data_IF_483289378754
#
_entry.id   IF_483289378754
#
_cell.length_a   1.000
_cell.length_b   1.000
_cell.length_c   1.000
_cell.angle_alpha   90.00
_cell.angle_beta   90.00
_cell.angle_gamma   90.00
#
_symmetry.space_group_name_H-M   'P 1'
#
loop_
_entity.id
_entity.type
_entity.pdbx_description
1 polymer ?
#
# COMPACT_ATOMS: atom_id res chain seq x y z
N UNK A 1 -9.95 -17.89 49.86
CA UNK A 1 -9.62 -18.15 48.24
C UNK A 1 -8.74 -17.47 48.13
N UNK A 2 -7.46 -18.30 47.84
CA UNK A 2 -6.36 -18.47 47.07
C UNK A 2 -6.43 -18.66 45.16
N UNK A 3 -5.94 -18.18 44.44
CA UNK A 3 -5.65 -18.58 43.55
C UNK A 3 -4.32 -18.68 43.28
N UNK A 4 -4.24 -19.71 42.57
CA UNK A 4 -2.75 -20.45 42.43
C UNK A 4 -2.50 -20.21 41.31
N UNK A 5 -1.38 -19.69 40.44
CA UNK A 5 -1.30 -19.16 38.85
C UNK A 5 -0.49 -20.31 38.52
N UNK A 6 -0.83 -20.54 37.30
CA UNK A 6 -0.72 -22.13 36.32
C UNK A 6 0.84 -21.18 35.71
N UNK A 7 1.92 -21.96 36.02
CA UNK A 7 3.15 -21.84 35.72
C UNK A 7 3.14 -22.36 34.35
N UNK A 8 3.74 -21.96 33.11
CA UNK A 8 3.73 -22.87 31.76
C UNK A 8 4.82 -23.93 32.19
N UNK A 9 4.81 -25.02 32.26
CA UNK A 9 5.50 -26.43 32.08
C UNK A 9 5.45 -26.80 31.06
N UNK A 10 7.18 -26.30 30.25
CA UNK A 10 7.36 -27.21 29.00
C UNK A 10 7.66 -28.60 29.22
N UNK A 11 6.47 -29.61 29.31
CA UNK A 11 6.57 -31.08 29.22
C UNK A 11 6.47 -31.92 27.53
N UNK A 12 7.94 -31.91 27.57
CA UNK A 12 8.18 -32.75 26.16
C UNK A 12 7.30 -34.20 26.08
N UNK A 13 6.32 -34.61 25.37
CA UNK A 13 6.06 -35.85 25.06
C UNK A 13 6.11 -36.54 23.71
N UNK A 14 7.04 -36.92 23.01
CA UNK A 14 6.86 -38.34 22.24
C UNK A 14 5.84 -39.37 22.46
N UNK A 15 4.67 -39.13 21.34
CA UNK A 15 4.43 -40.62 20.28
C UNK A 15 3.54 -40.88 19.44
N UNK A 16 3.95 -41.32 18.67
CA UNK A 16 3.31 -41.87 17.58
C UNK A 16 1.98 -42.38 17.74
N UNK A 17 0.76 -42.33 16.78
CA UNK A 17 0.52 -42.98 15.53
C UNK A 17 -0.90 -42.78 15.37
N UNK A 18 -1.05 -42.61 13.85
CA UNK A 18 -1.64 -43.24 13.06
C UNK A 18 -3.52 -43.42 13.28
N UNK A 19 -3.74 -43.13 12.65
CA UNK A 19 -5.11 -43.74 11.81
C UNK A 19 -5.90 -42.44 10.36
N UNK A 20 -5.25 -43.50 9.45
CA UNK A 20 -6.00 -42.41 7.89
C UNK A 20 -7.35 -42.58 7.95
N UNK A 21 -7.95 -42.07 7.31
CA UNK A 21 -8.70 -42.10 5.89
C UNK A 21 -9.72 -40.60 5.52
N UNK A 22 -9.38 -39.98 4.60
CA UNK A 22 -9.81 -39.39 3.50
C UNK A 22 -11.72 -38.85 3.95
N UNK A 23 -10.89 -37.67 3.76
CA UNK A 23 -12.48 -37.09 2.49
C UNK A 23 -11.78 -35.71 2.15
N UNK A 24 -11.70 -35.84 0.68
CA UNK A 24 -11.61 -34.75 -0.86
C UNK A 24 -13.12 -33.98 -0.32
N UNK A 25 -12.97 -33.05 -0.15
CA UNK A 25 -13.83 -31.82 -0.68
C UNK A 25 -13.35 -30.68 -0.97
N UNK A 26 -13.15 -30.20 -2.16
CA UNK A 26 -13.08 -29.35 -3.06
C UNK A 26 -13.92 -28.18 -2.61
N UNK A 27 -13.54 -26.83 -1.95
CA UNK A 27 -14.80 -25.95 -2.24
C UNK A 27 -13.60 -24.78 -3.18
N UNK A 28 -14.33 -24.34 -3.66
CA UNK A 28 -14.45 -23.59 -5.05
C UNK A 28 -14.82 -22.46 -4.59
N UNK A 29 -14.61 -21.33 -3.49
CA UNK A 29 -14.80 -20.48 -3.44
C UNK A 29 -14.40 -19.23 -4.51
N UNK A 30 -15.37 -18.85 -5.34
CA UNK A 30 -15.23 -17.59 -6.54
C UNK A 30 -15.92 -16.47 -5.62
N UNK A 31 -14.95 -15.51 -5.35
CA UNK A 31 -15.33 -13.96 -4.98
C UNK A 31 -15.08 -13.30 -6.08
N UNK A 32 -16.07 -12.88 -6.85
CA UNK A 32 -15.84 -11.95 -7.55
C UNK A 32 -15.99 -10.67 -7.06
N UNK A 33 -15.12 -9.94 -7.04
CA UNK A 33 -15.59 -8.73 -7.34
C UNK A 33 -15.34 -7.79 -7.84
N UNK A 34 -16.19 -7.46 -8.77
CA UNK A 34 -16.20 -6.72 -10.17
C UNK A 34 -15.99 -5.12 -9.99
N UNK A 35 -14.51 -5.18 -10.84
CA UNK A 35 -14.35 -3.75 -10.65
C UNK A 35 -14.04 -2.93 -12.08
N UNK A 36 -14.70 -3.62 -12.93
CA UNK A 36 -14.56 -2.90 -14.35
C UNK A 36 -16.26 -3.33 -14.93
N UNK A 37 -17.06 -1.94 -14.38
CA UNK A 37 -18.18 -1.51 -14.87
C UNK A 37 -18.11 -0.40 -15.69
N UNK A 38 -17.19 0.37 -15.71
CA UNK A 38 -16.60 1.56 -16.35
C UNK A 38 -16.75 1.16 -18.12
N UNK A 39 -16.93 0.00 -18.71
CA UNK A 39 -16.46 -0.43 -20.19
C UNK A 39 -17.90 0.02 -21.18
N UNK A 40 -19.08 0.77 -19.83
CA UNK A 40 -20.41 0.56 -20.52
C UNK A 40 -20.49 1.96 -21.21
N UNK A 41 -19.99 3.19 -20.30
CA UNK A 41 -19.94 4.31 -21.03
C UNK A 41 -19.21 4.89 -22.31
N UNK A 42 -17.95 3.89 -22.67
CA UNK A 42 -17.45 4.64 -23.39
C UNK A 42 -17.75 4.22 -25.27
N UNK A 43 -18.88 3.40 -25.30
CA UNK A 43 -19.32 2.93 -26.60
C UNK A 43 -20.86 3.91 -27.19
N UNK A 44 -20.82 4.26 -26.69
CA UNK A 44 -21.59 5.45 -27.28
C UNK A 44 -22.03 6.78 -27.75
N UNK A 45 -20.40 7.51 -28.03
CA UNK A 45 -19.87 8.26 -28.73
C UNK A 45 -19.58 8.35 -29.81
N UNK A 46 -19.66 7.48 -30.88
CA UNK A 46 -19.53 7.58 -32.04
C UNK A 46 -20.91 7.38 -32.77
N UNK A 47 -21.73 8.78 -33.09
CA UNK A 47 -22.27 9.14 -34.40
C UNK A 47 -22.11 10.67 -34.91
N UNK A 48 -21.65 10.69 -36.02
CA UNK A 48 -20.93 12.24 -36.43
C UNK A 48 -21.78 13.37 -36.76
N UNK A 49 -21.11 14.38 -35.98
CA UNK A 49 -20.87 15.82 -37.35
C UNK A 49 -21.79 16.61 -36.29
N UNK A 50 -20.95 17.99 -35.97
CA UNK A 50 -21.54 18.90 -35.13
C UNK A 50 -20.54 18.74 -33.66
N UNK A 51 -19.76 17.98 -33.24
CA UNK A 51 -19.47 18.17 -31.68
C UNK A 51 -17.96 18.65 -31.35
N UNK A 52 -17.58 19.30 -31.89
CA UNK A 52 -16.10 19.72 -32.19
C UNK A 52 -15.90 20.36 -30.59
N UNK A 53 -16.62 21.03 -30.23
CA UNK A 53 -16.79 22.46 -29.27
C UNK A 53 -16.90 21.53 -27.66
N UNK A 54 -18.58 20.93 -28.04
CA UNK A 54 -18.85 20.11 -26.50
C UNK A 54 -18.43 19.11 -26.27
N UNK A 55 -17.40 18.26 -27.19
CA UNK A 55 -16.36 17.19 -26.25
C UNK A 55 -15.53 17.95 -26.09
N UNK A 56 -14.93 18.81 -26.30
CA UNK A 56 -13.63 19.42 -25.86
C UNK A 56 -14.20 19.83 -24.36
N UNK A 57 -14.93 20.77 -23.87
CA UNK A 57 -15.71 21.01 -22.78
C UNK A 57 -15.72 19.94 -21.86
N UNK A 58 -16.49 18.52 -22.50
CA UNK A 58 -16.38 17.47 -21.41
C UNK A 58 -15.67 16.72 -20.94
N UNK A 59 -13.97 16.80 -21.82
CA UNK A 59 -12.95 16.15 -21.59
C UNK A 59 -12.22 16.95 -20.97
N UNK A 60 -12.28 18.59 -20.73
CA UNK A 60 -12.02 19.48 -20.12
C UNK A 60 -12.88 18.87 -17.96
N UNK A 61 -13.83 18.37 -18.22
CA UNK A 61 -14.24 18.41 -17.01
C UNK A 61 -14.40 17.19 -16.64
N UNK A 62 -14.04 16.06 -17.25
CA UNK A 62 -13.64 14.55 -16.53
C UNK A 62 -12.49 14.98 -16.32
N UNK A 63 -11.66 15.63 -16.58
CA UNK A 63 -9.86 15.46 -15.69
C UNK A 63 -10.01 16.53 -14.72
N UNK A 64 -11.10 17.76 -14.82
CA UNK A 64 -11.08 18.30 -13.86
C UNK A 64 -12.07 17.68 -12.36
N UNK A 65 -12.69 16.79 -12.85
CA UNK A 65 -13.29 15.79 -12.07
C UNK A 65 -12.63 14.87 -11.38
N UNK A 66 -11.74 13.91 -12.03
CA UNK A 66 -10.48 13.36 -11.73
C UNK A 66 -9.22 13.88 -11.21
N UNK A 67 -8.74 15.32 -11.39
CA UNK A 67 -8.14 15.75 -10.78
C UNK A 67 -8.34 16.35 -9.34
N UNK A 68 -9.84 16.53 -8.82
CA UNK A 68 -10.58 17.23 -7.86
C UNK A 68 -10.70 15.70 -6.89
N UNK A 69 -10.93 14.83 -8.00
CA UNK A 69 -11.06 13.50 -6.62
C UNK A 69 -9.69 12.66 -6.21
N UNK A 70 -8.41 13.25 -6.70
CA UNK A 70 -6.80 12.70 -6.72
C UNK A 70 -6.89 14.36 -5.32
N UNK A 71 -7.09 15.04 -5.45
CA UNK A 71 -6.76 16.24 -4.73
C UNK A 71 -7.31 16.24 -3.32
N UNK A 72 -8.29 15.19 -3.00
CA UNK A 72 -8.53 14.86 -1.68
C UNK A 72 -7.65 13.41 -1.16
N UNK A 73 -7.17 13.15 -2.28
CA UNK A 73 -5.86 11.84 -1.68
C UNK A 73 -4.49 12.04 -1.90
N UNK A 74 -4.01 12.88 -2.64
CA UNK A 74 -3.00 13.33 -3.05
C UNK A 74 -2.12 14.58 -3.03
N UNK A 75 -0.96 14.74 -2.00
CA UNK A 75 -0.63 16.51 -2.04
C UNK A 75 -0.57 16.53 -3.60
N UNK A 76 -1.92 18.07 -4.05
CA UNK A 76 -1.99 18.33 -5.64
C UNK A 76 -0.97 19.36 -6.08
N UNK A 77 0.01 19.56 -4.78
CA UNK A 77 1.14 20.22 -5.16
C UNK A 77 2.32 19.33 -5.87
N UNK A 78 2.69 18.58 -5.81
CA UNK A 78 3.86 17.28 -5.89
C UNK A 78 3.29 16.62 -7.53
N UNK A 79 1.78 16.58 -7.38
CA UNK A 79 1.21 16.14 -8.74
C UNK A 79 1.87 16.92 -9.66
N UNK A 80 1.15 18.15 -9.27
CA UNK A 80 1.47 19.45 -10.51
C UNK A 80 3.06 19.78 -10.64
N UNK A 81 3.91 19.68 -9.78
CA UNK A 81 5.44 19.79 -9.97
C UNK A 81 5.52 18.41 -10.79
N UNK A 82 5.55 17.39 -10.45
CA UNK A 82 5.43 16.11 -11.64
C UNK A 82 4.83 16.28 -13.00
N UNK A 83 3.92 16.84 -13.25
CA UNK A 83 3.02 17.33 -14.47
C UNK A 83 3.81 18.09 -15.14
N UNK A 84 4.02 19.42 -14.43
CA UNK A 84 4.85 20.45 -15.42
C UNK A 84 6.03 20.12 -15.52
N UNK A 85 6.78 19.33 -15.12
CA UNK A 85 8.04 18.48 -15.34
C UNK A 85 8.13 17.89 -16.55
N UNK A 86 6.72 17.11 -16.44
CA UNK A 86 6.50 16.39 -17.76
C UNK A 86 5.86 16.90 -19.29
N UNK A 87 5.17 17.57 -19.24
CA UNK A 87 4.32 18.87 -19.69
C UNK A 87 5.63 19.33 -20.33
N UNK A 88 6.96 19.38 -19.50
CA UNK A 88 8.00 20.47 -20.99
C UNK A 88 8.36 19.37 -21.66
N UNK A 89 9.00 18.58 -21.35
CA UNK A 89 9.61 17.45 -21.77
C UNK A 89 8.78 16.78 -22.88
N UNK A 90 7.26 16.88 -23.14
CA UNK A 90 6.43 16.48 -24.33
C UNK A 90 5.91 17.18 -24.95
N UNK A 91 5.98 19.05 -24.60
CA UNK A 91 5.76 20.28 -25.04
C UNK A 91 7.41 20.10 -26.29
N UNK A 92 8.33 19.87 -25.81
CA UNK A 92 9.55 20.26 -26.68
C UNK A 92 9.26 18.81 -27.60
N UNK A 93 9.16 17.77 -27.13
CA UNK A 93 9.04 16.60 -28.24
C UNK A 93 8.02 16.61 -29.56
N UNK A 94 7.07 17.40 -28.70
CA UNK A 94 5.87 17.91 -29.98
C UNK A 94 6.57 18.96 -30.56
N UNK A 95 6.97 20.08 -30.56
CA UNK A 95 7.47 20.98 -30.63
C UNK A 95 9.24 20.17 -32.26
N UNK A 96 9.19 18.84 -31.42
CA UNK A 96 10.59 18.86 -32.40
C UNK A 96 9.81 18.06 -33.91
N UNK A 97 8.67 17.52 -33.13
CA UNK A 97 8.12 16.24 -34.39
C UNK A 97 7.24 17.19 -35.38
N UNK A 98 6.82 18.44 -34.81
CA UNK A 98 6.22 19.27 -35.95
C UNK A 98 6.89 19.71 -36.84
N UNK A 99 8.14 20.23 -36.48
CA UNK A 99 9.42 20.94 -37.39
C UNK A 99 9.63 19.91 -38.05
N UNK A 100 10.15 18.88 -37.56
CA UNK A 100 10.84 17.08 -38.49
C UNK A 100 9.36 17.10 -39.46
N UNK A 101 8.40 17.32 -39.18
CA UNK A 101 7.24 17.06 -39.90
C UNK A 101 7.08 18.22 -41.43
N UNK A 102 7.25 19.16 -41.03
CA UNK A 102 7.06 20.39 -41.53
C UNK A 102 8.12 20.18 -42.64
N UNK A 103 9.29 19.87 -41.79
CA UNK A 103 10.65 19.70 -43.03
C UNK A 103 10.70 18.87 -43.75
N UNK A 104 9.61 17.37 -43.66
CA UNK A 104 9.32 16.13 -44.18
C UNK A 104 8.00 16.55 -45.63
N UNK A 105 7.42 17.36 -45.40
CA UNK A 105 6.21 17.65 -46.09
C UNK A 105 4.94 16.63 -45.90
N UNK A 106 4.94 16.42 -44.64
CA UNK A 106 4.18 15.30 -44.27
C UNK A 106 2.99 15.21 -44.27
N UNK A 107 1.88 14.81 -44.38
CA UNK A 107 0.19 15.26 -45.11
C UNK A 107 -0.59 15.58 -43.55
N UNK A 108 -1.45 15.97 -43.23
CA UNK A 108 -2.22 16.66 -42.09
C UNK A 108 -2.57 15.42 -41.87
N UNK A 109 -3.23 14.47 -42.41
CA UNK A 109 -3.84 13.34 -41.85
C UNK A 109 -2.96 12.37 -41.09
N UNK A 110 -1.42 12.14 -41.48
CA UNK A 110 -0.66 11.62 -41.21
C UNK A 110 0.21 12.03 -39.59
N UNK A 111 0.06 13.40 -39.97
CA UNK A 111 0.43 14.23 -38.37
C UNK A 111 -0.69 14.00 -37.35
N UNK A 112 -1.99 13.91 -37.73
CA UNK A 112 -2.99 13.79 -36.69
C UNK A 112 -2.84 12.38 -36.28
N UNK A 113 -3.02 11.04 -37.13
CA UNK A 113 -2.46 9.96 -36.49
C UNK A 113 -1.54 9.92 -35.49
N UNK A 114 -0.20 10.65 -36.10
CA UNK A 114 0.94 10.72 -35.21
C UNK A 114 0.44 11.44 -33.36
N UNK A 115 -0.16 12.61 -33.55
CA UNK A 115 -0.46 12.94 -32.83
C UNK A 115 -1.40 12.43 -31.45
N UNK A 116 -2.59 11.44 -32.33
CA UNK A 116 -3.05 11.21 -31.31
C UNK A 116 -2.81 10.00 -30.96
N UNK A 117 -1.65 9.23 -31.26
CA UNK A 117 -0.82 8.24 -30.71
C UNK A 117 -0.14 8.84 -29.79
N UNK A 118 0.51 10.07 -29.56
CA UNK A 118 1.36 10.56 -28.99
C UNK A 118 0.25 11.09 -27.65
N UNK A 119 -0.75 11.81 -27.72
CA UNK A 119 -1.66 11.87 -26.73
C UNK A 119 -2.21 10.89 -26.02
N UNK A 120 -2.54 9.92 -26.51
CA UNK A 120 -2.74 8.41 -25.97
C UNK A 120 -1.55 7.78 -25.47
N UNK A 121 -0.15 7.17 -26.04
CA UNK A 121 0.85 7.18 -24.95
C UNK A 121 1.01 8.52 -23.92
N UNK A 122 0.88 9.67 -23.52
CA UNK A 122 1.00 9.98 -22.65
C UNK A 122 -0.17 10.07 -21.68
N UNK A 123 -1.38 9.75 -21.91
CA UNK A 123 -2.30 9.26 -21.32
C UNK A 123 -1.94 7.75 -20.22
N UNK A 124 -1.68 6.53 -20.70
CA UNK A 124 -1.09 5.51 -20.18
C UNK A 124 0.41 6.00 -19.40
N UNK A 125 1.37 7.07 -20.06
CA UNK A 125 2.09 7.29 -19.01
C UNK A 125 1.94 7.59 -17.66
N UNK A 126 1.17 8.90 -17.34
CA UNK A 126 0.50 9.81 -16.46
C UNK A 126 -0.62 8.63 -15.72
N UNK A 127 -1.56 7.64 -15.85
CA UNK A 127 -1.91 6.58 -15.18
C UNK A 127 -1.06 5.55 -14.43
N UNK A 128 0.07 4.92 -15.63
CA UNK A 128 1.14 4.51 -14.78
C UNK A 128 1.94 5.04 -13.92
N UNK A 129 2.49 6.49 -14.30
CA UNK A 129 3.43 6.91 -12.94
C UNK A 129 2.17 7.34 -11.41
N UNK A 130 0.95 7.55 -11.99
CA UNK A 130 0.12 8.12 -10.89
C UNK A 130 0.32 6.77 -10.22
N UNK A 131 -0.16 5.39 -10.70
CA UNK A 131 -0.44 4.16 -9.52
C UNK A 131 0.75 4.11 -9.05
N UNK A 132 1.80 3.98 -9.96
CA UNK A 132 3.52 4.11 -9.30
C UNK A 132 3.64 4.84 -7.91
N UNK A 133 3.41 6.63 -8.12
CA UNK A 133 3.35 7.28 -6.89
C UNK A 133 2.25 6.78 -5.60
N UNK A 134 1.12 6.30 -6.33
CA UNK A 134 0.26 5.79 -5.20
C UNK A 134 0.63 5.01 -3.74
N UNK A 135 1.12 3.94 -5.15
CA UNK A 135 1.79 2.94 -4.36
C UNK A 135 3.09 3.28 -3.08
N UNK A 136 3.35 4.35 -3.33
CA UNK A 136 4.57 4.74 -2.92
C UNK A 136 4.09 5.74 -1.95
N UNK A 137 3.19 6.13 -1.21
CA UNK A 137 2.52 7.05 -0.86
C UNK A 137 2.21 6.22 0.73
N UNK A 138 1.34 4.98 0.00
CA UNK A 138 0.98 4.12 0.89
C UNK A 138 1.63 3.35 1.89
N UNK A 139 2.61 3.04 0.79
CA UNK A 139 3.68 2.40 1.83
C UNK A 139 4.99 2.85 2.93
N UNK A 140 5.10 4.03 2.72
CA UNK A 140 5.45 5.44 3.40
C UNK A 140 4.38 5.57 4.78
N UNK A 141 2.78 5.70 4.83
CA UNK A 141 2.34 5.89 5.99
C UNK A 141 1.96 4.56 6.56
N UNK A 142 2.23 3.33 5.82
CA UNK A 142 2.24 2.20 6.50
C UNK A 142 3.46 1.85 7.18
N UNK A 143 4.66 2.31 7.04
CA UNK A 143 5.86 2.17 7.58
C UNK A 143 5.40 3.43 8.66
N UNK A 144 5.21 4.51 8.59
CA UNK A 144 5.24 5.05 9.74
C UNK A 144 4.36 4.89 10.62
N UNK A 145 2.51 4.30 10.60
CA UNK A 145 2.31 3.57 11.45
C UNK A 145 2.66 2.59 12.42
N UNK A 146 3.48 1.86 11.88
CA UNK A 146 3.99 0.51 11.58
C UNK A 146 4.76 0.24 13.05
N UNK A 147 5.97 1.14 12.90
CA UNK A 147 7.08 1.95 13.11
C UNK A 147 6.51 2.57 14.78
N UNK A 148 5.69 3.38 14.98
CA UNK A 148 5.28 4.50 15.86
C UNK A 148 4.82 2.93 17.14
N UNK A 149 4.15 2.03 16.13
CA UNK A 149 3.59 1.02 17.34
C UNK A 149 5.42 -0.05 17.99
N UNK A 150 6.31 -0.05 17.00
CA UNK A 150 7.22 -1.10 17.01
C UNK A 150 8.00 -0.54 18.41
N UNK A 151 8.40 1.10 17.91
CA UNK A 151 9.31 1.95 18.97
C UNK A 151 8.53 1.51 20.45
N UNK A 152 7.59 1.74 20.41
CA UNK A 152 6.87 1.15 21.81
C UNK A 152 6.63 -0.21 22.24
N UNK A 153 6.25 -0.71 21.77
CA UNK A 153 6.62 -2.35 22.06
C UNK A 153 8.38 -2.31 22.79
N UNK A 154 9.32 -2.14 21.88
CA UNK A 154 10.28 -2.53 22.14
C UNK A 154 10.88 -1.52 23.14
N UNK A 155 10.45 -0.62 23.20
CA UNK A 155 10.76 0.31 24.76
C UNK A 155 9.95 -0.02 25.40
N UNK A 156 8.97 -0.52 26.14
CA UNK A 156 8.27 -0.55 27.12
C UNK A 156 8.95 -2.51 27.53
N UNK A 157 9.52 -3.33 26.41
CA UNK A 157 10.35 -4.23 26.92
C UNK A 157 11.86 -3.80 27.50
N UNK A 158 12.59 -2.55 27.14
CA UNK A 158 13.93 -2.62 27.35
C UNK A 158 14.15 -1.92 28.47
N UNK A 159 12.66 -1.26 28.99
CA UNK A 159 12.81 -0.39 30.48
C UNK A 159 12.43 -1.80 31.50
N UNK A 160 11.65 -2.86 31.29
CA UNK A 160 11.08 -3.37 31.70
C UNK A 160 10.99 -5.16 31.07
N UNK A 161 12.46 -5.53 31.46
CA UNK A 161 13.17 -6.77 30.65
C UNK A 161 12.52 -8.32 31.60
N UNK A 162 12.39 -7.71 32.99
CA UNK A 162 11.99 -8.57 33.82
C UNK A 162 9.90 -8.89 34.35
N UNK A 163 9.69 -7.86 33.37
CA UNK A 163 8.30 -8.32 34.13
C UNK A 163 7.29 -8.36 33.08
N UNK A 164 6.49 -10.02 33.32
CA UNK A 164 5.84 -10.80 32.38
C UNK A 164 4.93 -10.00 31.26
N UNK A 165 4.12 -8.91 32.14
CA UNK A 165 3.61 -8.20 31.61
C UNK A 165 3.77 -7.00 30.29
N UNK A 166 4.77 -7.19 30.35
CA UNK A 166 5.83 -6.59 29.05
C UNK A 166 6.36 -7.60 27.90
N UNK A 167 6.13 -8.48 28.32
CA UNK A 167 6.67 -9.71 27.73
C UNK A 167 5.49 -10.21 26.85
N UNK A 168 4.10 -10.21 26.93
CA UNK A 168 2.77 -10.52 26.75
C UNK A 168 2.33 -8.99 26.22
N UNK A 169 2.05 -9.38 24.89
CA UNK A 169 0.89 -8.19 24.39
C UNK A 169 -0.12 -8.81 23.59
N UNK A 170 -1.42 -8.20 24.28
CA UNK A 170 -2.41 -8.44 23.82
C UNK A 170 -2.68 -8.26 22.30
N UNK A 171 -3.09 -8.81 21.27
CA UNK A 171 -3.29 -8.62 19.87
C UNK A 171 -4.58 -7.43 19.50
N UNK A 172 -5.80 -7.72 20.01
CA UNK A 172 -6.92 -6.96 19.85
C UNK A 172 -6.45 -5.62 20.06
N UNK A 173 -5.69 -5.18 21.57
CA UNK A 173 -5.15 -4.03 22.24
C UNK A 173 -4.36 -3.61 20.80
N UNK A 174 -3.08 -4.13 20.43
CA UNK A 174 -2.44 -4.10 19.35
C UNK A 174 -2.73 -3.61 18.07
N UNK A 175 -3.87 -4.61 17.70
CA UNK A 175 -4.49 -4.42 16.31
C UNK A 175 -5.71 -2.82 16.72
N UNK A 176 -5.98 -2.72 17.46
CA UNK A 176 -7.06 -1.16 17.80
C UNK A 176 -6.09 0.00 18.06
N UNK A 177 -4.95 -0.11 18.45
CA UNK A 177 -4.01 1.18 18.20
C UNK A 177 -3.19 1.27 16.86
N UNK A 178 -3.44 -0.20 15.99
CA UNK A 178 -3.05 -0.05 14.56
C UNK A 178 -3.59 0.78 13.91
N UNK A 179 -4.97 0.49 14.05
CA UNK A 179 -6.56 0.78 13.06
C UNK A 179 -6.39 2.39 13.68
N UNK A 180 -6.29 2.72 14.87
CA UNK A 180 -5.95 4.32 14.99
C UNK A 180 -5.10 4.74 14.28
N UNK A 181 -3.65 4.37 14.63
CA UNK A 181 -2.31 4.65 13.79
C UNK A 181 -2.99 5.19 12.33
N UNK A 182 -3.00 3.50 11.64
CA UNK A 182 -3.74 3.99 10.07
C UNK A 182 -4.33 5.18 9.90
N UNK A 183 -5.69 5.14 10.26
CA UNK A 183 -6.54 6.13 10.06
C UNK A 183 -5.56 7.12 10.45
N UNK A 184 -4.92 7.99 11.25
CA UNK A 184 -4.54 8.94 11.31
C UNK A 184 -3.42 9.62 10.25
N UNK A 185 -2.99 8.44 9.37
CA UNK A 185 -1.57 8.53 8.47
C UNK A 185 -2.41 8.38 7.20
N UNK A 186 -3.92 7.43 6.77
CA UNK A 186 -4.16 7.27 5.83
C UNK A 186 -3.83 6.41 4.99
N UNK A 187 -3.42 5.05 5.78
CA UNK A 187 -2.68 3.89 5.52
C UNK A 187 -3.60 3.04 5.68
N UNK A 188 -3.55 1.84 4.33
CA UNK A 188 -3.99 0.50 4.61
C UNK A 188 -3.74 -0.30 6.03
N UNK A 189 -4.53 -0.57 6.86
CA UNK A 189 -4.88 -1.60 7.93
C UNK A 189 -4.17 -2.52 7.71
N UNK A 190 -4.94 -3.75 6.60
CA UNK A 190 -4.09 -5.03 6.84
C UNK A 190 -3.11 -4.88 6.13
N UNK A 191 -2.27 -4.72 5.22
CA UNK A 191 -1.10 -4.05 4.88
C UNK A 191 -0.41 -3.80 6.31
N UNK A 192 -0.46 -3.28 6.74
CA UNK A 192 0.04 -2.62 8.15
C UNK A 192 0.32 -3.96 9.23
N UNK A 193 -0.78 -4.12 9.52
CA UNK A 193 -1.00 -5.49 10.32
C UNK A 193 -0.13 -6.65 9.54
N UNK A 194 0.17 -7.12 8.58
CA UNK A 194 0.92 -8.17 7.93
C UNK A 194 2.38 -7.38 8.76
N UNK A 195 2.79 -6.05 8.26
CA UNK A 195 3.95 -5.68 8.50
C UNK A 195 4.91 -5.57 10.20
N UNK A 196 3.53 -5.26 10.70
CA UNK A 196 3.45 -5.14 12.44
C UNK A 196 3.87 -6.78 12.81
N UNK A 197 2.78 -7.75 12.52
CA UNK A 197 3.34 -9.17 12.63
C UNK A 197 4.81 -9.76 11.94
N UNK A 198 4.82 -9.34 10.97
CA UNK A 198 6.40 -9.94 10.47
C UNK A 198 7.32 -8.97 11.55
N UNK A 199 7.48 -7.90 11.88
CA UNK A 199 8.22 -6.85 12.54
C UNK A 199 8.46 -7.69 14.01
N UNK A 200 7.26 -8.20 14.78
CA UNK A 200 7.09 -9.13 15.94
C UNK A 200 7.69 -10.15 15.97
N UNK A 201 7.51 -10.94 14.70
CA UNK A 201 8.37 -12.02 14.65
C UNK A 201 9.68 -11.95 14.80
N UNK A 202 9.98 -11.21 13.85
CA UNK A 202 12.11 -10.43 13.53
C UNK A 202 12.61 -10.24 15.22
N UNK A 203 11.25 -9.55 15.52
CA UNK A 203 12.00 -9.47 17.50
C UNK A 203 12.29 -10.37 18.21
N UNK A 204 11.44 -11.75 17.82
CA UNK A 204 11.18 -13.25 18.75
C UNK A 204 10.28 -13.20 19.56
N UNK A 205 8.71 -12.80 18.95
CA UNK A 205 7.91 -12.74 19.69
C UNK A 205 7.18 -14.23 19.09
N UNK A 206 6.57 -14.82 19.43
CA UNK A 206 5.91 -16.06 19.15
C UNK A 206 4.25 -15.43 18.91
N UNK A 207 3.30 -15.68 18.09
CA UNK A 207 1.64 -15.64 18.00
C UNK A 207 1.33 -16.72 18.48
N UNK A 208 0.32 -16.65 19.64
CA UNK A 208 -0.56 -17.82 19.98
C UNK A 208 -1.51 -18.04 19.41
N UNK A 209 -1.84 -19.35 19.12
CA UNK A 209 -3.04 -19.45 17.98
C UNK A 209 -4.51 -19.24 18.14
N UNK A 210 -4.73 -19.64 20.13
CA UNK A 210 -5.94 -19.48 20.65
C UNK A 210 -6.27 -17.90 21.03
N UNK A 211 -5.46 -17.23 21.48
CA UNK A 211 -5.77 -15.78 22.20
C UNK A 211 -5.34 -15.01 21.15
N UNK A 212 -5.12 -15.01 20.17
CA UNK A 212 -4.49 -13.81 19.36
C UNK A 212 -3.08 -13.23 20.74
N UNK A 213 -2.64 -13.30 21.35
CA UNK A 213 -1.55 -12.72 22.23
C UNK A 213 -0.59 -13.34 21.92
N UNK A 214 0.62 -11.76 21.64
CA UNK A 214 2.02 -11.96 21.27
C UNK A 214 2.80 -12.66 22.39
N UNK A 215 3.81 -13.41 22.47
CA UNK A 215 4.22 -13.94 23.95
C UNK A 215 6.26 -13.60 23.14
N UNK A 216 7.03 -13.34 24.18
CA UNK A 216 8.33 -13.64 24.02
C UNK A 216 8.76 -14.93 24.95
N UNK A 217 8.72 -15.63 24.18
CA UNK A 217 9.34 -17.25 24.75
C UNK A 217 10.54 -17.07 25.24
N UNK A 218 11.29 -16.51 24.89
CA UNK A 218 12.92 -17.00 25.06
C UNK A 218 13.93 -15.71 25.90
N UNK A 219 14.37 -16.10 27.11
CA UNK A 219 15.62 -15.26 27.68
C UNK A 219 16.09 -14.26 26.67
N UNK A 220 15.39 -13.10 27.58
CA UNK A 220 14.94 -11.26 26.60
C UNK A 220 16.51 -11.12 26.46
N UNK A 221 16.89 -11.32 24.93
CA UNK A 221 18.08 -10.72 24.54
C UNK A 221 18.27 -9.37 24.70
N UNK A 222 18.01 -8.51 25.76
CA UNK A 222 18.15 -6.79 25.53
C UNK A 222 19.35 -6.49 24.30
N UNK A 223 20.02 -7.16 24.00
CA UNK A 223 21.43 -6.55 23.26
C UNK A 223 21.06 -6.43 21.68
N UNK A 224 19.94 -7.66 21.42
CA UNK A 224 19.38 -7.73 20.40
C UNK A 224 17.73 -6.83 20.27
N UNK A 225 17.03 -6.67 20.90
CA UNK A 225 16.49 -5.79 21.10
C UNK A 225 16.41 -4.39 21.11
N UNK A 226 17.77 -3.68 21.73
CA UNK A 226 18.40 -2.65 21.36
C UNK A 226 18.85 -2.31 19.93
N UNK A 227 19.86 -3.44 19.66
CA UNK A 227 19.42 -3.21 18.08
C UNK A 227 18.34 -3.09 17.36
N UNK A 228 17.01 -3.78 17.52
CA UNK A 228 15.87 -3.86 16.55
C UNK A 228 15.64 -2.13 17.22
N UNK A 229 15.76 -2.06 18.08
CA UNK A 229 14.78 -0.47 18.12
C UNK A 229 15.69 0.96 18.07
N UNK A 230 16.89 0.72 17.79
CA UNK A 230 18.05 1.40 16.68
C UNK A 230 17.65 1.44 15.18
N UNK A 231 17.32 0.26 14.64
CA UNK A 231 17.05 -0.39 13.28
C UNK A 231 15.71 1.21 12.77
N UNK A 232 14.72 0.47 13.48
CA UNK A 232 13.07 0.86 13.53
C UNK A 232 13.45 2.74 13.82
N UNK A 233 14.31 2.91 14.62
CA UNK A 233 14.66 4.76 15.13
C UNK A 233 15.03 5.26 13.77
N UNK A 234 16.34 4.78 13.21
CA UNK A 234 16.86 5.11 11.93
C UNK A 234 16.41 5.46 10.82
N UNK A 235 14.95 4.51 10.83
CA UNK A 235 14.03 4.34 9.29
C UNK A 235 13.75 5.90 9.06
N UNK A 236 13.61 7.14 10.06
CA UNK A 236 13.20 8.33 10.10
C UNK A 236 14.47 8.96 8.92
N UNK A 237 15.61 8.74 9.10
CA UNK A 237 16.47 9.43 8.01
C UNK A 237 17.00 8.87 6.64
N UNK A 238 16.57 7.99 6.10
CA UNK A 238 16.44 6.90 4.63
C UNK A 238 16.05 7.49 3.58
N UNK A 239 14.81 8.78 3.76
CA UNK A 239 13.95 9.15 2.88
C UNK A 239 13.98 10.55 3.41
#
# INVERSE_FOLDING_TARGET
KKKKGKRCSIESKENNNNKKKAKTQIFRVSNNHNWFSSKKSFLLLNNKNEQGILNHWTRQNELLLLLKTFDERIGLKKVLEVWHKHKQVLSRVCMCVCRISADLSISEDVLSDILSFFLLLFVVIIVFNCNVFMNRSDEENIINAVRGINLEVLWNILIHPTKITSLQINGHVLAKKLSHRCQQQNANFDQALELLEYSLNEFGFDKDNDDACWYYCDEVQVLQLWKCYCTWSKFDRMY
#
